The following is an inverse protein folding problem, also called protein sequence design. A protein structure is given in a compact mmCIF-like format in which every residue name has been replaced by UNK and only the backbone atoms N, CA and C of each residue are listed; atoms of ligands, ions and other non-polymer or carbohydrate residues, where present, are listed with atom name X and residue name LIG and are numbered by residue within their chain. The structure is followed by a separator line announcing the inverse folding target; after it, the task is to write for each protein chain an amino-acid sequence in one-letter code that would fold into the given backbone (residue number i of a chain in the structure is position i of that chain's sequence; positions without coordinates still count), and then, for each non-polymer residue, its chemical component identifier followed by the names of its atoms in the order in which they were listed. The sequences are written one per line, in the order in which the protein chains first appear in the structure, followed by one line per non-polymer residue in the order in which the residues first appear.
data_IF_732353889642
#
_entry.id   IF_732353889642
#
_cell.length_a   1.000
_cell.length_b   1.000
_cell.length_c   1.000
_cell.angle_alpha   90.00
_cell.angle_beta   90.00
_cell.angle_gamma   90.00
#
_symmetry.space_group_name_H-M   'P 1'
#
loop_
_entity.id
_entity.type
_entity.pdbx_description
1 polymer ?
#
# COMPACT_ATOMS: atom_id res chain seq x y z
N UNK A 1 -16.38 -7.87 -14.94
CA UNK A 1 -14.92 -7.58 -14.81
C UNK A 1 -14.68 -8.02 -13.44
N UNK A 2 -14.31 -9.27 -13.40
CA UNK A 2 -13.84 -9.65 -11.39
C UNK A 2 -12.03 -9.73 -11.65
N UNK A 3 -11.03 -9.12 -10.67
CA UNK A 3 -10.29 -9.32 -10.12
C UNK A 3 -9.19 -9.33 -10.25
N UNK A 4 -8.64 -7.82 -11.85
CA UNK A 4 -7.58 -7.62 -11.91
C UNK A 4 -6.39 -6.98 -10.50
N UNK A 5 -7.29 -6.13 -9.50
CA UNK A 5 -7.05 -5.76 -8.72
C UNK A 5 -6.07 -6.63 -7.40
N UNK A 6 -6.67 -7.83 -6.72
CA UNK A 6 -6.87 -8.70 -6.21
C UNK A 6 -5.52 -9.00 -6.38
N UNK A 7 -5.23 -9.76 -7.62
CA UNK A 7 -3.79 -10.13 -8.27
C UNK A 7 -2.85 -8.93 -8.38
N UNK A 8 -3.19 -7.91 -8.12
CA UNK A 8 -2.12 -7.32 -8.23
C UNK A 8 -1.45 -7.07 -6.58
N UNK A 9 -2.01 -6.78 -5.80
CA UNK A 9 -1.62 -6.89 -4.34
C UNK A 9 -1.29 -8.15 -3.73
N UNK A 10 -1.71 -9.01 -4.07
CA UNK A 10 -1.05 -10.47 -3.84
C UNK A 10 0.65 -10.45 -4.59
N UNK A 11 0.72 -9.84 -5.86
CA UNK A 11 1.75 -9.61 -6.27
C UNK A 11 2.67 -9.04 -5.31
N UNK A 12 2.47 -7.60 -5.26
CA UNK A 12 3.47 -6.72 -4.57
C UNK A 12 3.99 -7.52 -3.05
N UNK A 13 2.87 -8.06 -2.40
CA UNK A 13 2.71 -8.47 -1.12
C UNK A 13 4.29 -9.81 -1.39
N UNK A 14 3.58 -10.61 -2.41
CA UNK A 14 4.51 -11.65 -2.39
C UNK A 14 6.10 -11.62 -3.37
N UNK A 15 6.38 -10.24 -3.45
CA UNK A 15 7.44 -9.63 -4.34
C UNK A 15 8.22 -8.90 -3.06
N UNK A 16 7.37 -8.60 -2.25
CA UNK A 16 8.15 -7.69 -0.59
C UNK A 16 8.52 -8.77 0.60
N UNK A 17 7.59 -10.23 0.30
CA UNK A 17 8.60 -11.26 0.50
C UNK A 17 9.85 -11.76 0.94
N UNK A 18 10.15 -11.62 -0.80
CA UNK A 18 11.28 -12.21 -1.22
C UNK A 18 12.44 -11.22 -1.43
N UNK A 19 12.63 -9.66 -1.55
CA UNK A 19 13.08 -8.56 -1.81
C UNK A 19 12.79 -7.43 -0.82
N UNK A 20 13.48 -7.67 0.42
CA UNK A 20 13.77 -6.38 1.30
C UNK A 20 13.88 -4.91 0.94
N UNK A 21 14.34 -5.09 0.02
CA UNK A 21 14.88 -3.79 -0.47
C UNK A 21 13.47 -2.65 -1.10
N UNK A 22 12.82 -3.95 -2.23
CA UNK A 22 11.34 -3.74 -2.41
C UNK A 22 10.91 -3.60 -1.40
N UNK A 23 10.37 -4.19 -0.08
CA UNK A 23 9.29 -4.33 0.29
C UNK A 23 9.65 -3.08 1.61
N UNK A 24 11.05 -1.96 1.94
CA UNK A 24 10.72 -0.97 2.61
C UNK A 24 10.26 0.19 1.17
N UNK A 25 10.86 0.33 -0.08
CA UNK A 25 10.13 1.08 -0.76
C UNK A 25 9.47 0.82 -1.17
N UNK A 26 8.35 -0.03 -0.81
CA UNK A 26 6.77 -0.10 -0.98
C UNK A 26 6.19 0.68 0.06
N UNK A 27 6.53 -0.15 1.11
CA UNK A 27 6.14 0.66 2.69
C UNK A 27 6.07 1.81 2.65
N UNK A 28 7.46 2.52 2.76
CA UNK A 28 7.69 4.07 2.30
C UNK A 28 6.85 4.65 1.10
N UNK A 29 6.92 4.32 0.05
CA UNK A 29 5.70 4.89 -1.01
C UNK A 29 4.18 4.63 -0.27
N UNK A 30 3.61 3.68 0.00
CA UNK A 30 2.46 3.90 0.68
C UNK A 30 2.36 4.65 1.78
N UNK A 31 2.65 4.96 2.97
CA UNK A 31 2.83 5.46 3.80
C UNK A 31 2.98 7.33 3.52
N UNK A 32 3.70 7.38 2.39
CA UNK A 32 3.48 8.81 1.27
C UNK A 32 2.08 8.85 0.93
N UNK A 33 1.49 7.67 0.36
CA UNK A 33 0.55 8.11 -0.46
C UNK A 33 -1.03 8.28 0.56
N UNK A 34 -0.68 7.18 1.59
CA UNK A 34 -2.13 7.14 3.08
C UNK A 34 -1.29 8.76 3.71
N UNK A 35 -0.52 9.27 3.67
CA UNK A 35 -0.71 10.81 4.12
C UNK A 35 -0.72 11.77 3.37
N UNK A 36 -0.65 11.79 1.98
CA UNK A 36 -1.30 12.76 1.48
C UNK A 36 -2.64 12.84 1.00
N UNK A 37 -3.40 11.33 1.03
CA UNK A 37 -4.90 11.40 0.72
C UNK A 37 -5.49 10.94 2.13
N UNK A 38 -5.20 11.05 3.39
CA UNK A 38 -5.91 10.64 4.29
C UNK A 38 -6.38 11.67 4.76
N UNK A 39 -7.89 11.20 5.33
CA UNK A 39 -8.93 12.58 5.57
C UNK A 39 -8.35 12.85 6.95
N UNK A 40 -8.72 13.70 7.75
CA UNK A 40 -8.17 14.36 9.08
C UNK A 40 -8.95 13.43 9.80
N UNK A 41 -10.21 13.11 9.61
CA UNK A 41 -11.29 12.40 10.42
C UNK A 41 -10.05 10.93 10.83
N UNK A 42 -9.83 10.53 10.05
CA UNK A 42 -8.66 8.97 10.35
C UNK A 42 -7.59 9.36 10.33
N UNK A 43 -7.09 10.24 11.08
CA UNK A 43 -5.02 10.64 11.16
C UNK A 43 -5.12 9.98 12.87
N UNK A 44 -5.86 9.15 13.70
CA UNK A 44 -5.76 8.85 14.76
C UNK A 44 -5.34 7.06 14.22
N UNK A 45 -6.59 6.97 13.56
CA UNK A 45 -6.71 5.62 12.69
C UNK A 45 -4.68 5.04 11.78
N UNK A 46 -4.51 6.31 10.91
CA UNK A 46 -3.33 6.05 10.41
C UNK A 46 -2.01 6.30 11.38
N UNK A 47 -2.48 6.78 12.20
CA UNK A 47 -1.30 7.22 13.65
C UNK A 47 -1.00 5.79 14.69
N UNK A 48 -2.19 4.49 14.26
CA UNK A 48 -1.95 3.72 14.90
C UNK A 48 -1.62 2.35 14.07
N UNK A 49 -2.03 2.60 12.88
CA UNK A 49 -1.49 1.83 11.74
C UNK A 49 0.05 2.27 11.25
N UNK A 50 0.76 3.28 11.65
CA UNK A 50 1.87 3.22 11.43
C UNK A 50 2.64 2.88 12.60
N UNK A 51 2.26 2.64 14.34
CA UNK A 51 3.31 2.69 15.38
C UNK A 51 2.79 1.01 15.31
N UNK A 52 1.92 -0.07 15.15
CA UNK A 52 1.37 -1.11 15.48
C UNK A 52 0.68 -1.58 14.23
N UNK A 53 0.54 -1.45 12.94
CA UNK A 53 0.18 -1.90 11.92
C UNK A 53 0.98 -3.22 11.24
N UNK A 54 1.04 -4.18 10.64
CA UNK A 54 1.32 -5.17 9.73
C UNK A 54 1.65 -4.11 8.01
N UNK A 55 2.44 -4.89 7.16
CA UNK A 55 2.07 -4.51 6.17
C UNK A 55 0.71 -4.94 5.35
N UNK A 56 -0.02 -5.40 5.81
CA UNK A 56 -1.43 -5.72 5.09
C UNK A 56 -1.98 -4.82 5.76
N UNK A 57 -2.21 -4.33 6.89
CA UNK A 57 -2.83 -3.48 7.69
C UNK A 57 -2.62 -1.91 6.68
N UNK A 58 -1.52 -1.44 6.16
CA UNK A 58 -1.07 -0.37 6.11
C UNK A 58 -2.00 -0.59 4.13
N UNK A 59 -1.79 -1.83 3.84
CA UNK A 59 -2.16 -1.73 2.27
C UNK A 59 -3.90 -1.78 2.11
N UNK A 60 -4.61 -2.39 3.48
CA UNK A 60 -5.89 -1.98 3.31
C UNK A 60 -6.44 -0.67 3.64
N UNK A 61 -5.71 0.53 4.97
CA UNK A 61 -6.00 1.02 4.90
C UNK A 61 -5.58 2.49 3.66
N UNK A 62 -4.43 1.57 2.74
CA UNK A 62 -4.34 2.76 1.22
C UNK A 62 -5.45 2.24 0.63
N UNK A 63 -6.24 1.05 0.65
CA UNK A 63 -6.87 1.04 -0.84
C UNK A 63 -8.48 1.84 -0.71
N UNK A 64 -8.60 2.21 1.18
CA UNK A 64 -9.71 2.89 1.44
C UNK A 64 -9.43 4.26 0.96
N UNK A 65 -8.39 4.94 1.07
CA UNK A 65 -8.14 6.54 1.85
C UNK A 65 -7.37 7.03 0.27
N UNK A 66 -6.84 5.98 -0.69
CA UNK A 66 -6.08 6.81 -1.46
C UNK A 66 -6.87 6.18 -2.66
N UNK A 67 -7.19 7.42 -3.78
CA UNK A 67 -8.01 7.06 -4.80
C UNK A 67 -7.19 6.23 -5.91
N UNK A 68 -7.67 5.06 -6.45
CA UNK A 68 -6.92 4.69 -8.24
C UNK A 68 -6.07 3.71 -7.35
N UNK A 69 -5.64 3.75 -6.16
CA UNK A 69 -4.90 3.01 -4.92
C UNK A 69 -4.24 1.78 -6.08
N UNK A 70 -5.20 0.83 -6.66
CA UNK A 70 -4.74 -0.32 -7.25
C UNK A 70 -3.98 0.10 -8.25
N UNK A 71 -4.41 0.74 -9.09
CA UNK A 71 -3.71 1.84 -10.53
C UNK A 71 -2.06 1.81 -10.15
N UNK A 72 -1.96 2.81 -9.26
CA UNK A 72 -0.90 3.18 -8.42
C UNK A 72 -0.18 2.13 -7.98
N UNK A 73 -0.55 1.40 -7.77
CA UNK A 73 0.23 0.09 -7.03
C UNK A 73 0.66 -0.52 -8.37
N UNK A 74 -0.03 -1.22 -9.06
CA UNK A 74 0.14 -1.92 -10.38
C UNK A 74 1.02 -1.42 -11.30
N UNK A 75 1.24 -0.09 -11.49
CA UNK A 75 2.60 1.09 -11.86
C UNK A 75 3.67 0.82 -11.36
N UNK A 76 3.59 1.02 -10.39
CA UNK A 76 4.74 1.05 -9.27
C UNK A 76 5.35 -0.24 -8.92
N UNK A 77 4.64 -1.12 -9.14
CA UNK A 77 5.49 -2.92 -9.02
C UNK A 77 5.69 -3.37 -10.44
N UNK A 78 5.28 -2.91 -11.60
CA UNK A 78 5.83 -2.95 -13.14
C UNK A 78 6.62 -2.40 -13.21
N UNK A 79 6.87 -1.01 -12.80
CA UNK A 79 8.21 -0.44 -13.16
C UNK A 79 9.42 -0.14 -12.05
N UNK A 80 9.28 -1.10 -10.76
CA UNK A 80 10.18 -1.67 -10.19
C UNK A 80 11.27 -2.92 -11.20
N UNK A 81 12.23 -2.58 -10.70
CA UNK A 81 13.47 -3.15 -11.32
C UNK A 81 14.20 -4.42 -10.49
#
# INVERSE_FOLDING_TARGET
MKNNNYQIFELAISKAKTDPKFSKDLVNYFKYLVLKNCPEKRLNELNSIFKHGNLQTLFDFAKDVVPDCSEIITNYVRVYK
#
